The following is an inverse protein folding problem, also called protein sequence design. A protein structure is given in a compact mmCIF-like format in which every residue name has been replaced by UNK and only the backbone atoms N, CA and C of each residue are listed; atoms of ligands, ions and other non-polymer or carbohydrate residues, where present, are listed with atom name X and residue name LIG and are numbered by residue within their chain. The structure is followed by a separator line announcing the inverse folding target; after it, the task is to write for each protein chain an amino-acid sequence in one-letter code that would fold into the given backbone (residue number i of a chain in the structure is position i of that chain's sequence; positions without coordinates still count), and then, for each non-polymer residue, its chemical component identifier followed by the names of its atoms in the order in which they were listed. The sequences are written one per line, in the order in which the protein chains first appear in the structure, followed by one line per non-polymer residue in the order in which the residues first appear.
data_IF_047953218080
#
_entry.id   IF_047953218080
#
_cell.length_a   1.000
_cell.length_b   1.000
_cell.length_c   1.000
_cell.angle_alpha   90.00
_cell.angle_beta   90.00
_cell.angle_gamma   90.00
#
_symmetry.space_group_name_H-M   'P 1'
#
loop_
_entity.id
_entity.type
_entity.pdbx_description
1 polymer ?
#
# COMPACT_ATOMS: atom_id res chain seq x y z
N UNK A 1 15.30 -59.29 16.50
CA UNK A 1 14.23 -58.48 17.32
C UNK A 1 14.58 -58.38 18.78
N UNK A 2 14.78 -56.91 18.83
CA UNK A 2 15.60 -55.99 20.12
C UNK A 2 14.48 -56.36 21.19
N UNK A 3 15.60 -56.76 22.40
CA UNK A 3 14.67 -56.98 23.45
C UNK A 3 13.71 -55.83 23.98
N UNK A 4 12.52 -55.54 25.03
CA UNK A 4 10.83 -54.62 25.11
C UNK A 4 11.84 -53.66 26.19
N UNK A 5 12.86 -54.32 26.88
CA UNK A 5 13.84 -53.17 27.63
C UNK A 5 14.85 -51.98 27.09
N UNK A 6 15.05 -52.22 25.47
CA UNK A 6 15.77 -51.25 24.77
C UNK A 6 15.41 -50.17 24.02
N UNK A 7 13.92 -50.38 23.39
CA UNK A 7 13.38 -49.63 22.88
C UNK A 7 12.80 -48.65 23.55
N UNK A 8 12.34 -48.86 25.26
CA UNK A 8 12.58 -47.90 25.83
C UNK A 8 13.57 -46.74 26.01
N UNK A 9 14.58 -47.21 26.33
CA UNK A 9 16.00 -46.48 26.34
C UNK A 9 15.96 -45.39 24.82
N UNK A 10 16.28 -46.06 23.87
CA UNK A 10 16.52 -45.62 22.11
C UNK A 10 15.24 -44.77 22.51
N UNK A 11 13.86 -44.52 22.73
CA UNK A 11 13.11 -43.82 22.37
C UNK A 11 13.60 -42.53 24.17
N UNK A 12 13.45 -42.57 24.76
CA UNK A 12 14.74 -41.76 25.65
C UNK A 12 15.85 -41.09 24.89
N UNK A 13 16.23 -42.03 24.18
CA UNK A 13 17.91 -41.25 24.06
C UNK A 13 17.09 -40.37 22.36
N UNK A 14 16.26 -40.89 22.07
CA UNK A 14 15.86 -39.89 20.81
C UNK A 14 15.34 -38.46 21.28
N UNK A 15 14.78 -38.71 22.42
CA UNK A 15 13.87 -37.70 23.22
C UNK A 15 14.58 -36.16 23.32
N UNK A 16 15.78 -37.24 24.21
CA UNK A 16 17.17 -36.56 25.01
C UNK A 16 17.61 -35.41 23.94
N UNK A 17 18.35 -35.88 22.54
CA UNK A 17 18.69 -35.72 21.90
C UNK A 17 18.20 -35.17 21.09
N UNK A 18 17.12 -35.27 20.81
CA UNK A 18 15.81 -33.66 20.01
C UNK A 18 15.94 -32.52 20.50
N UNK A 19 15.58 -33.04 22.13
CA UNK A 19 15.86 -31.91 23.18
C UNK A 19 17.09 -30.96 22.88
N UNK A 20 17.92 -31.91 23.12
CA UNK A 20 19.30 -30.97 23.45
C UNK A 20 19.96 -29.98 21.80
N UNK A 21 19.21 -30.37 20.72
CA UNK A 21 19.17 -29.42 19.88
C UNK A 21 18.36 -28.26 19.54
N UNK A 22 16.79 -28.60 20.18
CA UNK A 22 15.98 -27.14 20.05
C UNK A 22 16.54 -26.64 21.33
N UNK A 23 16.78 -26.73 22.76
CA UNK A 23 16.77 -26.15 23.89
C UNK A 23 17.60 -24.92 23.73
N UNK A 24 18.83 -25.03 22.96
CA UNK A 24 19.37 -23.49 23.54
C UNK A 24 18.90 -23.04 21.96
N UNK A 25 18.00 -23.57 20.70
CA UNK A 25 17.45 -22.21 20.16
C UNK A 25 16.70 -21.20 20.62
N UNK A 26 15.33 -22.13 21.81
CA UNK A 26 14.44 -21.71 22.30
C UNK A 26 15.06 -20.63 23.33
N UNK A 27 16.00 -20.81 24.02
CA UNK A 27 16.75 -20.08 25.31
C UNK A 27 17.54 -18.68 24.15
N UNK A 28 18.31 -19.21 23.09
CA UNK A 28 18.52 -17.54 22.10
C UNK A 28 17.52 -17.24 21.84
N UNK A 29 16.38 -17.67 20.94
CA UNK A 29 14.98 -16.94 21.07
C UNK A 29 14.67 -15.95 21.78
N UNK A 30 14.41 -16.44 23.61
CA UNK A 30 13.65 -15.78 24.69
C UNK A 30 14.89 -14.55 24.89
N UNK A 31 16.43 -14.85 24.56
CA UNK A 31 16.75 -14.05 25.17
C UNK A 31 16.70 -12.40 24.40
N UNK A 32 16.90 -12.53 22.73
CA UNK A 32 16.62 -12.17 21.79
C UNK A 32 15.51 -10.98 21.96
N UNK A 33 13.93 -12.27 22.08
CA UNK A 33 13.12 -11.09 22.64
C UNK A 33 13.19 -10.00 23.60
N UNK A 34 13.66 -10.49 24.77
CA UNK A 34 13.99 -9.94 25.79
C UNK A 34 14.79 -8.74 25.70
N UNK A 35 15.86 -8.48 24.54
CA UNK A 35 16.55 -7.41 23.92
C UNK A 35 15.54 -6.62 23.47
N UNK A 36 14.93 -6.99 22.51
CA UNK A 36 14.07 -6.71 21.32
C UNK A 36 12.97 -5.84 22.51
N UNK A 37 12.39 -6.25 23.63
CA UNK A 37 11.43 -5.96 24.40
C UNK A 37 12.01 -4.56 25.43
N UNK A 38 13.18 -4.37 25.16
CA UNK A 38 14.13 -3.67 26.04
C UNK A 38 14.35 -2.61 24.78
N UNK A 39 14.60 -2.52 23.38
CA UNK A 39 14.73 -1.76 22.65
C UNK A 39 13.15 -0.86 22.10
N UNK A 40 12.38 -1.79 22.63
CA UNK A 40 10.89 -1.32 22.38
C UNK A 40 10.88 -0.68 23.20
N UNK A 41 10.85 -0.09 24.44
CA UNK A 41 10.62 0.55 25.58
C UNK A 41 10.97 2.06 24.97
N UNK A 42 12.23 1.72 24.85
CA UNK A 42 13.30 3.33 24.54
C UNK A 42 12.51 3.68 23.62
N UNK A 43 12.15 2.92 22.40
CA UNK A 43 12.22 3.59 20.78
C UNK A 43 10.83 3.95 21.45
N UNK A 44 9.39 3.66 21.91
CA UNK A 44 8.46 4.19 22.45
C UNK A 44 9.22 5.50 22.87
N UNK A 45 9.61 5.20 24.16
CA UNK A 45 9.97 6.77 24.81
C UNK A 45 10.27 8.17 23.86
N UNK A 46 11.67 7.81 22.97
CA UNK A 46 12.20 8.61 22.84
C UNK A 46 11.67 9.36 21.50
N UNK A 47 10.53 8.00 20.59
CA UNK A 47 9.50 8.57 19.66
C UNK A 47 8.06 9.43 20.24
N UNK A 48 7.64 9.02 21.00
CA UNK A 48 6.59 10.06 21.62
C UNK A 48 7.36 11.41 21.90
N UNK A 49 8.35 11.55 22.83
CA UNK A 49 9.29 12.81 23.07
C UNK A 49 9.62 13.31 21.81
N UNK A 50 9.96 12.83 20.86
CA UNK A 50 10.33 13.43 19.43
C UNK A 50 8.72 14.33 19.03
N UNK A 51 7.84 13.39 18.71
CA UNK A 51 6.86 13.81 17.97
C UNK A 51 5.66 14.65 18.79
N UNK A 52 5.65 14.94 20.68
CA UNK A 52 5.64 15.79 20.93
C UNK A 52 6.11 17.17 21.29
N UNK A 53 7.37 16.79 21.29
CA UNK A 53 8.26 17.98 20.76
C UNK A 53 7.98 18.84 19.58
N UNK A 54 8.08 18.16 18.72
CA UNK A 54 7.78 18.70 17.56
C UNK A 54 6.21 18.91 16.78
N UNK A 55 5.57 19.17 18.13
CA UNK A 55 4.29 19.79 18.06
C UNK A 55 3.34 19.06 17.14
N UNK A 56 3.40 18.23 16.57
CA UNK A 56 2.68 17.58 14.89
C UNK A 56 1.46 17.52 14.68
N UNK A 57 0.50 17.76 16.00
CA UNK A 57 -0.93 17.74 15.55
C UNK A 57 -1.48 19.17 15.56
N UNK A 58 -0.56 20.53 15.64
CA UNK A 58 -0.45 21.74 15.75
C UNK A 58 -0.04 21.85 14.45
N UNK A 59 0.95 21.31 13.41
CA UNK A 59 1.67 21.64 12.42
C UNK A 59 0.04 21.08 11.23
N UNK A 60 -0.39 20.20 11.59
CA UNK A 60 -1.64 19.41 10.58
C UNK A 60 -3.12 20.45 10.78
N UNK A 61 -3.31 21.02 12.05
CA UNK A 61 -4.24 21.85 12.07
C UNK A 61 -4.08 22.92 11.52
N UNK A 62 -3.23 23.83 11.25
CA UNK A 62 -2.34 24.49 10.67
C UNK A 62 -2.83 24.33 9.10
N UNK A 63 -2.25 23.20 8.46
CA UNK A 63 -2.60 23.04 7.22
C UNK A 63 -4.32 22.47 6.83
N UNK A 64 -4.89 22.02 7.81
CA UNK A 64 -5.86 21.14 7.06
C UNK A 64 -7.19 22.22 7.76
N UNK A 65 -6.94 23.08 9.11
CA UNK A 65 -7.65 23.50 9.31
C UNK A 65 -8.87 23.37 10.11
N UNK A 66 -8.79 22.17 10.78
CA UNK A 66 -9.58 20.90 11.64
C UNK A 66 -8.38 20.24 12.75
N UNK A 67 -8.73 20.02 13.94
CA UNK A 67 -8.22 19.24 14.73
C UNK A 67 -8.65 17.87 14.22
N UNK A 68 -7.90 16.81 13.74
CA UNK A 68 -7.85 15.50 13.38
C UNK A 68 -8.22 14.67 14.63
N UNK A 69 -9.65 13.57 14.38
CA UNK A 69 -10.39 12.93 15.70
C UNK A 69 -9.16 12.04 15.97
N UNK A 70 -7.70 11.86 15.38
CA UNK A 70 -6.65 10.70 16.20
C UNK A 70 -5.79 11.81 15.87
N UNK A 71 -4.65 11.70 17.11
CA UNK A 71 -3.34 12.59 17.15
C UNK A 71 -2.65 11.58 16.43
N UNK A 72 -1.68 12.42 15.73
CA UNK A 72 -0.50 11.99 14.82
C UNK A 72 0.20 11.40 15.66
N UNK A 73 0.59 12.02 16.56
CA UNK A 73 1.89 11.23 17.50
C UNK A 73 1.23 9.73 17.76
N UNK A 74 0.32 9.05 18.41
CA UNK A 74 -0.20 7.95 18.76
C UNK A 74 -0.17 7.54 17.39
N UNK A 75 -0.54 8.00 16.69
CA UNK A 75 -1.00 6.60 15.17
C UNK A 75 0.63 5.72 14.86
N UNK A 76 1.64 7.48 14.54
CA UNK A 76 3.09 6.84 14.22
C UNK A 76 3.47 6.02 15.08
N UNK A 77 3.44 6.32 16.52
CA UNK A 77 4.22 5.44 17.50
C UNK A 77 3.69 3.93 17.44
N UNK A 78 2.04 4.18 16.87
CA UNK A 78 1.43 2.47 16.64
C UNK A 78 1.60 1.53 15.02
N UNK A 79 2.11 2.54 14.42
CA UNK A 79 2.86 1.75 13.45
C UNK A 79 4.14 1.79 13.45
N UNK A 80 4.84 2.44 14.84
CA UNK A 80 6.58 2.17 14.93
C UNK A 80 6.48 0.77 15.95
N UNK A 81 5.42 0.79 16.54
CA UNK A 81 5.02 -0.95 17.77
C UNK A 81 4.68 -1.75 16.49
N UNK A 82 3.86 -1.91 15.75
CA UNK A 82 3.46 -2.61 14.91
C UNK A 82 4.83 -3.02 14.05
N UNK A 83 5.38 -2.56 13.63
CA UNK A 83 7.01 -2.52 12.99
C UNK A 83 8.22 -3.59 14.12
N UNK A 84 8.36 -2.91 15.22
CA UNK A 84 8.84 -4.00 16.12
C UNK A 84 8.12 -5.43 16.55
N UNK A 85 6.64 -5.47 16.67
CA UNK A 85 5.97 -6.81 16.51
C UNK A 85 6.50 -7.77 15.24
N UNK A 86 6.48 -6.96 14.47
CA UNK A 86 6.79 -7.80 13.24
C UNK A 86 8.24 -8.53 13.10
N UNK A 87 9.23 -7.30 12.92
CA UNK A 87 10.38 -7.99 13.41
C UNK A 87 10.59 -9.02 14.89
N UNK A 88 10.20 -8.91 15.78
CA UNK A 88 10.19 -9.93 16.77
C UNK A 88 9.65 -11.00 15.86
N UNK A 89 8.24 -11.12 15.17
CA UNK A 89 8.05 -12.35 14.58
C UNK A 89 9.33 -12.95 13.56
N UNK A 90 9.79 -12.21 12.81
CA UNK A 90 11.09 -12.62 11.91
C UNK A 90 12.08 -12.96 12.60
N UNK A 91 12.64 -11.92 13.55
CA UNK A 91 13.62 -12.80 14.72
C UNK A 91 13.21 -14.29 15.04
N UNK A 92 11.93 -14.46 15.78
CA UNK A 92 11.90 -15.36 16.39
C UNK A 92 11.94 -16.76 15.31
N UNK A 93 10.95 -16.44 14.59
CA UNK A 93 11.07 -17.53 13.00
C UNK A 93 13.01 -18.03 12.34
N UNK A 94 13.71 -17.11 12.55
CA UNK A 94 14.82 -16.84 12.08
C UNK A 94 15.73 -18.00 12.89
N UNK A 95 15.58 -17.86 14.26
CA UNK A 95 16.61 -18.68 15.17
C UNK A 95 15.61 -20.03 15.39
N UNK A 96 14.26 -19.82 15.25
CA UNK A 96 13.74 -21.03 15.86
C UNK A 96 13.23 -22.14 14.99
N UNK A 97 13.06 -21.61 13.73
CA UNK A 97 12.96 -22.53 12.30
C UNK A 97 14.03 -23.43 11.81
N UNK A 98 14.19 -24.45 11.19
CA UNK A 98 15.02 -24.85 10.24
C UNK A 98 15.25 -24.23 9.15
N UNK A 99 16.13 -24.61 8.31
CA UNK A 99 16.19 -23.60 6.86
C UNK A 99 15.55 -23.71 6.26
N UNK A 100 15.26 -25.22 5.68
CA UNK A 100 13.87 -25.52 4.99
C UNK A 100 12.51 -24.68 5.29
N UNK A 101 12.19 -25.03 6.36
CA UNK A 101 10.57 -23.87 6.78
C UNK A 101 10.96 -22.59 7.08
N UNK A 102 12.04 -21.63 7.16
CA UNK A 102 12.66 -20.49 7.40
C UNK A 102 12.19 -19.79 6.11
N UNK A 103 12.79 -20.74 4.93
CA UNK A 103 13.06 -19.99 3.54
C UNK A 103 11.42 -19.67 2.99
N UNK A 104 10.82 -20.76 3.21
CA UNK A 104 9.48 -20.79 2.76
C UNK A 104 8.56 -19.00 3.44
N UNK A 105 8.61 -19.68 4.66
CA UNK A 105 8.27 -18.50 6.29
C UNK A 105 8.73 -16.89 5.52
N UNK A 106 10.15 -17.19 5.36
CA UNK A 106 10.35 -15.30 5.07
C UNK A 106 9.79 -14.77 3.84
N UNK A 107 9.61 -16.15 2.58
CA UNK A 107 9.30 -15.67 1.36
C UNK A 107 7.88 -15.03 1.38
N UNK A 108 7.37 -16.16 2.20
CA UNK A 108 5.53 -15.66 2.50
C UNK A 108 5.21 -14.33 3.12
N UNK A 109 6.05 -13.90 4.09
CA UNK A 109 6.42 -12.64 4.89
C UNK A 109 6.91 -11.58 4.07
N UNK A 110 7.77 -11.61 3.39
CA UNK A 110 7.87 -10.61 2.20
C UNK A 110 7.02 -10.39 0.98
N UNK A 111 6.10 -11.38 0.53
CA UNK A 111 5.23 -11.34 -0.34
C UNK A 111 4.07 -10.55 0.62
N UNK A 112 3.77 -10.87 1.90
CA UNK A 112 2.75 -10.19 2.72
C UNK A 112 2.94 -8.90 2.65
N UNK A 113 4.54 -8.66 2.62
CA UNK A 113 5.18 -7.29 3.35
C UNK A 113 4.81 -6.10 1.91
N UNK A 114 5.35 -6.58 0.72
CA UNK A 114 5.14 -6.12 -0.58
C UNK A 114 3.65 -5.53 -0.78
N UNK A 115 2.45 -6.89 -0.59
CA UNK A 115 1.35 -6.10 -0.71
C UNK A 115 0.67 -4.95 0.31
N UNK A 116 1.07 -5.51 1.70
CA UNK A 116 0.79 -4.04 2.50
C UNK A 116 0.87 -2.89 1.92
N UNK A 117 2.57 -2.77 1.78
CA UNK A 117 3.11 -1.91 0.89
C UNK A 117 2.57 -1.00 0.12
N UNK A 118 1.88 -2.26 -1.08
CA UNK A 118 1.40 -1.38 -2.14
C UNK A 118 0.16 -0.71 -2.09
N UNK A 119 -1.06 -1.57 -0.92
CA UNK A 119 -1.82 -1.15 -0.46
C UNK A 119 -1.92 0.14 0.06
N UNK A 120 -0.78 0.51 1.26
CA UNK A 120 -0.64 1.66 2.29
C UNK A 120 -0.18 2.75 1.39
N UNK A 121 0.32 2.26 0.19
CA UNK A 121 0.93 3.58 -1.30
C UNK A 121 -0.70 3.87 -1.88
N UNK A 122 -1.48 2.95 -1.93
CA UNK A 122 -2.09 2.92 -2.89
C UNK A 122 -3.19 4.21 -2.08
N UNK A 123 -3.75 3.73 -0.39
CA UNK A 123 -4.27 4.49 0.06
C UNK A 123 -4.06 5.85 0.21
N UNK A 124 -2.87 6.13 0.41
CA UNK A 124 -1.88 7.49 0.44
C UNK A 124 -2.18 8.38 -0.38
N UNK A 125 -2.10 7.64 -1.87
CA UNK A 125 -2.40 8.10 -3.17
C UNK A 125 -3.31 8.75 -3.29
N UNK A 126 -4.35 7.97 -2.87
CA UNK A 126 -6.17 8.21 -3.31
C UNK A 126 -6.06 9.27 -2.45
N UNK A 127 -5.68 9.51 -1.24
CA UNK A 127 -6.53 10.54 -0.27
C UNK A 127 -5.81 11.68 -0.80
N UNK A 128 -4.32 11.82 -1.11
CA UNK A 128 -3.79 12.57 -1.63
C UNK A 128 -4.80 13.71 -2.82
N UNK A 129 -5.19 12.86 -4.07
CA UNK A 129 -6.08 12.78 -4.71
C UNK A 129 -6.89 13.53 -4.58
N UNK A 130 -8.06 12.94 -3.86
CA UNK A 130 -8.97 12.92 -3.08
C UNK A 130 -8.72 14.42 -2.66
N UNK A 131 -7.77 14.73 -1.25
CA UNK A 131 -7.63 16.14 -0.66
C UNK A 131 -7.14 17.56 -2.19
N UNK A 132 -6.74 16.87 -2.98
CA UNK A 132 -6.28 17.67 -4.46
C UNK A 132 -7.54 18.26 -4.57
N UNK A 133 -8.41 17.15 -5.36
CA UNK A 133 -10.22 17.46 -6.00
C UNK A 133 -10.69 18.53 -4.91
N UNK A 134 -10.79 18.27 -3.71
CA UNK A 134 -11.74 19.02 -2.60
C UNK A 134 -10.88 20.64 -2.21
N UNK A 135 -9.74 20.82 -1.99
CA UNK A 135 -9.08 21.87 -1.77
C UNK A 135 -8.48 22.84 -2.80
N UNK A 136 -8.18 22.68 -4.13
CA UNK A 136 -8.07 23.14 -4.80
C UNK A 136 -9.65 23.52 -5.54
N UNK A 137 -9.68 24.42 -5.84
CA UNK A 137 -10.64 25.26 -6.89
C UNK A 137 -10.50 24.31 -8.42
N UNK A 138 -10.56 23.73 -8.47
CA UNK A 138 -10.59 22.52 -9.53
C UNK A 138 -11.35 22.59 -11.03
N UNK A 139 -11.21 23.12 -11.70
CA UNK A 139 -12.17 23.47 -12.74
C UNK A 139 -12.98 21.83 -12.79
N UNK A 140 -14.30 22.11 -13.59
CA UNK A 140 -14.66 20.55 -13.78
C UNK A 140 -14.00 19.95 -14.86
N UNK A 141 -13.15 20.52 -16.02
CA UNK A 141 -12.08 19.56 -16.51
C UNK A 141 -11.18 19.03 -16.12
N UNK A 142 -10.35 19.61 -15.47
CA UNK A 142 -9.36 19.25 -14.21
C UNK A 142 -9.89 17.89 -13.28
N UNK A 143 -10.44 18.08 -12.48
CA UNK A 143 -11.54 17.33 -12.08
C UNK A 143 -11.83 16.06 -12.68
N UNK A 144 -11.96 15.97 -13.71
CA UNK A 144 -12.14 14.22 -14.47
C UNK A 144 -10.75 13.85 -14.79
N UNK A 145 -9.55 14.76 -14.87
CA UNK A 145 -7.92 14.03 -15.70
C UNK A 145 -7.63 13.84 -14.14
N UNK A 146 -7.88 14.18 -13.05
CA UNK A 146 -7.25 13.75 -11.72
C UNK A 146 -7.90 12.31 -10.96
N UNK A 147 -9.28 12.02 -11.58
CA UNK A 147 -10.02 10.65 -11.18
C UNK A 147 -9.71 9.64 -12.26
N UNK A 148 -9.02 9.92 -13.32
CA UNK A 148 -8.84 9.32 -14.34
C UNK A 148 -6.97 8.69 -14.36
N UNK A 149 -6.97 9.65 -14.09
CA UNK A 149 -4.87 9.66 -13.38
C UNK A 149 -4.98 8.42 -12.14
N UNK A 150 -6.24 8.95 -10.80
CA UNK A 150 -6.43 8.34 -9.63
C UNK A 150 -6.80 6.82 -9.92
N UNK A 151 -7.41 6.68 -11.27
CA UNK A 151 -7.90 5.29 -11.31
C UNK A 151 -6.85 4.66 -12.54
N UNK A 152 -6.01 4.98 -13.24
CA UNK A 152 -4.57 4.23 -13.62
C UNK A 152 -3.39 4.18 -12.98
N UNK A 153 -3.13 4.92 -11.67
CA UNK A 153 -2.37 4.55 -10.75
C UNK A 153 -2.80 3.48 -9.90
N UNK A 154 -4.09 3.69 -9.45
CA UNK A 154 -4.64 2.44 -8.82
C UNK A 154 -5.01 0.87 -9.48
N UNK A 155 -5.00 0.81 -10.60
CA UNK A 155 -4.69 -0.39 -11.51
C UNK A 155 -3.15 -0.92 -11.97
N UNK A 156 -2.38 0.42 -11.82
CA UNK A 156 -0.82 0.03 -11.68
C UNK A 156 -0.46 -0.54 -10.89
N UNK A 157 -1.05 -0.43 -9.74
CA UNK A 157 -0.47 -0.68 -7.95
C UNK A 157 -1.66 -1.91 -8.12
N UNK A 158 -2.81 -2.80 -8.62
CA UNK A 158 -3.33 -3.71 -8.82
C UNK A 158 -2.72 -5.14 -9.65
N UNK A 159 -1.59 -4.14 -10.64
CA UNK A 159 -0.47 -5.01 -10.97
C UNK A 159 -0.02 -6.05 -10.75
N UNK A 160 1.36 -4.98 -9.94
CA UNK A 160 2.05 -5.18 -9.17
C UNK A 160 1.56 -6.45 -7.97
N UNK A 161 0.41 -6.10 -7.38
CA UNK A 161 0.29 -6.50 -6.22
C UNK A 161 0.22 -7.66 -6.62
N UNK A 162 -0.33 -8.36 -8.11
CA UNK A 162 -1.28 -9.40 -8.36
C UNK A 162 -0.21 -10.37 -8.76
N UNK A 163 -0.38 -11.94 -8.50
CA UNK A 163 -0.11 -12.84 -8.38
C UNK A 163 0.25 -13.58 -9.85
N UNK A 164 0.55 -12.79 -10.63
CA UNK A 164 0.73 -12.90 -12.44
C UNK A 164 1.95 -13.66 -12.78
N UNK A 165 1.77 -14.08 -13.43
CA UNK A 165 3.62 -14.71 -14.27
C UNK A 165 4.06 -13.93 -15.34
N UNK A 166 5.30 -13.75 -15.13
CA UNK A 166 6.23 -12.29 -15.77
C UNK A 166 5.84 -12.08 -17.31
N UNK A 167 5.26 -13.35 -17.73
CA UNK A 167 4.79 -12.44 -19.44
C UNK A 167 3.74 -11.95 -19.21
N UNK A 168 2.71 -12.55 -18.51
CA UNK A 168 1.41 -11.47 -18.00
C UNK A 168 1.34 -10.06 -17.37
N UNK A 169 2.37 -10.33 -16.89
CA UNK A 169 3.02 -8.66 -16.13
C UNK A 169 3.63 -7.46 -17.05
N UNK A 170 4.48 -8.32 -17.57
CA UNK A 170 4.97 -7.60 -19.04
C UNK A 170 3.93 -7.09 -20.57
N UNK A 171 2.66 -7.95 -20.25
CA UNK A 171 2.15 -7.69 -21.12
C UNK A 171 0.88 -6.84 -21.12
N UNK A 172 0.48 -6.87 -19.60
CA UNK A 172 -0.23 -5.90 -18.88
C UNK A 172 0.36 -4.82 -18.99
N UNK A 173 2.15 -4.46 -18.53
CA UNK A 173 2.59 -3.40 -18.32
C UNK A 173 2.44 -2.08 -19.59
N UNK A 174 2.75 -3.26 -20.73
CA UNK A 174 3.11 -2.48 -22.23
C UNK A 174 1.52 -2.33 -22.38
N UNK A 175 0.27 -2.92 -21.86
CA UNK A 175 -0.57 -2.42 -22.52
C UNK A 175 -1.32 -1.09 -21.95
N UNK A 176 -1.04 -1.22 -20.48
CA UNK A 176 -1.26 0.10 -19.69
C UNK A 176 -0.53 1.07 -20.34
N UNK A 177 0.95 0.84 -20.24
CA UNK A 177 1.13 2.21 -20.78
C UNK A 177 1.32 2.67 -21.94
N UNK A 178 0.64 1.85 -23.65
CA UNK A 178 -0.27 2.21 -24.48
C UNK A 178 -1.55 3.02 -24.42
N UNK A 179 -2.12 2.26 -22.96
CA UNK A 179 -3.27 2.69 -22.66
C UNK A 179 -3.54 4.17 -22.32
N UNK A 180 -2.32 4.40 -21.40
CA UNK A 180 -1.98 5.63 -20.41
C UNK A 180 -1.62 6.74 -21.92
N UNK A 181 -0.90 6.43 -22.77
CA UNK A 181 -0.37 7.14 -23.67
C UNK A 181 -1.62 7.89 -24.46
N UNK A 182 -2.51 6.52 -25.13
CA UNK A 182 -3.58 7.11 -25.70
C UNK A 182 -4.56 7.94 -24.86
N UNK A 183 -4.89 7.76 -23.86
CA UNK A 183 -5.81 8.22 -22.87
C UNK A 183 -5.35 9.98 -22.74
N UNK A 184 -3.96 10.10 -22.31
CA UNK A 184 -3.24 11.37 -22.57
C UNK A 184 -3.48 12.17 -24.04
N UNK A 185 -3.54 11.27 -25.10
CA UNK A 185 -3.41 11.98 -26.20
C UNK A 185 -4.77 12.55 -26.25
N UNK A 186 -6.11 11.66 -26.18
CA UNK A 186 -7.19 11.84 -26.16
C UNK A 186 -8.31 13.34 -25.28
N UNK A 187 -7.23 13.25 -24.30
CA UNK A 187 -7.47 14.08 -22.92
C UNK A 187 -6.85 15.47 -23.25
N UNK A 188 -5.97 15.62 -24.32
CA UNK A 188 -5.41 17.23 -24.58
C UNK A 188 -5.66 17.22 -25.84
N UNK A 189 -6.28 16.58 -26.77
CA UNK A 189 -6.95 17.20 -27.90
C UNK A 189 -8.72 17.53 -27.45
N UNK A 190 -9.09 16.58 -26.29
CA UNK A 190 -10.26 17.30 -25.54
C UNK A 190 -10.17 18.46 -25.20
N UNK A 191 -8.99 18.79 -23.85
CA UNK A 191 -8.71 19.95 -23.29
C UNK A 191 -8.48 21.21 -24.38
N UNK A 192 -7.53 20.97 -25.58
CA UNK A 192 -7.42 22.02 -26.21
C UNK A 192 -8.31 22.82 -27.69
N UNK A 193 -9.09 21.36 -27.90
CA UNK A 193 -10.18 21.76 -29.13
C UNK A 193 -11.39 21.47 -28.59
N UNK A 194 -11.85 20.86 -27.65
CA UNK A 194 -12.93 20.80 -26.80
C UNK A 194 -13.80 21.93 -27.06
N UNK A 195 -13.56 23.33 -26.85
CA UNK A 195 -14.18 24.41 -26.62
C UNK A 195 -14.93 24.84 -28.24
N UNK A 196 -13.45 24.56 -28.84
CA UNK A 196 -13.79 24.91 -30.58
C UNK A 196 -14.90 24.01 -31.06
N UNK A 197 -14.71 23.14 -30.92
CA UNK A 197 -15.74 21.72 -31.06
C UNK A 197 -16.89 21.91 -30.76
N UNK A 198 -17.16 22.70 -29.89
CA UNK A 198 -18.36 22.92 -28.93
C UNK A 198 -19.03 24.36 -29.66
N UNK A 199 -18.73 25.52 -29.60
CA UNK A 199 -18.94 26.18 -30.70
C UNK A 199 -19.29 26.38 -31.85
N UNK A 200 -18.51 25.38 -32.96
CA UNK A 200 -18.66 24.56 -33.90
C UNK A 200 -19.92 23.96 -34.29
N UNK A 201 -20.52 23.23 -33.49
CA UNK A 201 -21.18 22.27 -33.30
C UNK A 201 -22.86 23.29 -32.69
N UNK A 202 -22.23 23.93 -31.64
CA UNK A 202 -23.74 24.98 -31.82
C UNK A 202 -23.76 25.84 -33.06
N UNK A 203 -22.86 26.19 -33.57
CA UNK A 203 -22.88 27.25 -35.12
C UNK A 203 -24.12 26.64 -35.89
N UNK A 204 -23.57 25.16 -36.38
CA UNK A 204 -24.25 24.11 -37.35
C UNK A 204 -25.35 23.89 -36.79
N UNK A 205 -25.72 23.53 -35.47
CA UNK A 205 -26.99 23.45 -34.82
C UNK A 205 -27.65 24.72 -35.22
N UNK A 206 -27.48 25.80 -35.47
CA UNK A 206 -28.39 27.23 -35.12
C UNK A 206 -28.90 27.37 -36.69
N UNK A 207 -27.62 26.98 -37.76
CA UNK A 207 -28.06 27.64 -39.20
C UNK A 207 -29.20 25.95 -39.57
N UNK A 208 -28.95 24.97 -38.80
CA UNK A 208 -30.16 23.95 -39.23
C UNK A 208 -31.74 24.19 -39.25
N UNK A 209 -31.48 24.76 -37.73
CA UNK A 209 -32.83 25.48 -37.17
C UNK A 209 -33.50 26.44 -38.34
N UNK A 210 -32.82 27.46 -38.59
CA UNK A 210 -33.24 28.68 -39.25
C UNK A 210 -33.77 28.07 -40.85
N UNK A 211 -32.46 27.02 -41.43
CA UNK A 211 -33.14 26.50 -42.46
C UNK A 211 -34.64 25.65 -42.57
N UNK A 212 -35.08 25.44 -40.79
CA UNK A 212 -36.29 24.78 -41.25
C UNK A 212 -37.66 25.36 -40.34
N UNK A 213 -37.55 26.58 -40.84
CA UNK A 213 -38.48 27.98 -40.28
C UNK A 213 -38.77 28.38 -41.50
N UNK A 214 -39.58 27.85 -42.77
CA UNK A 214 -39.81 28.27 -44.18
C UNK A 214 -41.31 29.28 -43.33
N UNK A 215 -41.36 30.67 -43.80
CA UNK A 215 -42.37 30.78 -43.79
C UNK A 215 -43.52 30.68 -42.59
N UNK A 216 -43.95 31.53 -42.25
CA UNK A 216 -44.89 32.46 -41.65
C UNK A 216 -44.52 33.88 -42.14
N UNK A 217 -44.50 34.35 -43.32
CA UNK A 217 -46.13 34.33 -43.72
C UNK A 217 -47.29 35.79 -43.29
N UNK A 218 -46.67 36.14 -43.92
CA UNK A 218 -47.18 37.92 -43.92
C UNK A 218 -48.31 38.12 -43.33
#
# INVERSE_FOLDING_TARGET
MAPPQNILQEIIDTIVTEITLVAPRIFFTLLALTMLASIWKLVRAYLFKLLEFAELDKGIEKLIGKTLPVSLPRLIVGIADAGIIIIGILLSANILLPTEYRDLFLEGMFLLGKMASILIIAVVILTIFHFLIIRMQIETKLRSYLFFISFIILTALLVDISALSSEVKTALVSGLSQGIGLSIAIFAAWFFFGDYIKRYLEEKAARKTADFSPGAGD
#
